data_IF_446517651540
#
_entry.id   IF_446517651540
#
_cell.length_a   1.000
_cell.length_b   1.000
_cell.length_c   1.000
_cell.angle_alpha   90.00
_cell.angle_beta   90.00
_cell.angle_gamma   90.00
#
_symmetry.space_group_name_H-M   'P 1'
#
loop_
_entity.id
_entity.type
_entity.pdbx_description
1 polymer ?
#
# COMPACT_ATOMS: atom_id res chain seq x y z
N UNK A 1 -63.66 19.39 4.09
CA UNK A 1 -63.32 18.21 3.04
C UNK A 1 -61.83 18.17 3.05
N UNK A 2 -61.33 17.01 3.77
CA UNK A 2 -59.97 16.76 4.17
C UNK A 2 -59.38 16.27 2.49
N UNK A 3 -57.93 17.46 2.44
CA UNK A 3 -57.15 16.65 1.32
C UNK A 3 -56.16 16.23 2.12
N UNK A 4 -55.84 14.82 1.66
CA UNK A 4 -55.10 13.74 2.22
C UNK A 4 -53.76 14.18 1.37
N UNK A 5 -52.70 14.83 2.08
CA UNK A 5 -51.34 14.56 1.27
C UNK A 5 -50.50 13.39 1.64
N UNK A 6 -50.75 12.14 0.55
CA UNK A 6 -50.20 10.95 0.59
C UNK A 6 -47.97 11.36 0.98
N UNK A 7 -47.51 11.09 1.95
CA UNK A 7 -46.49 11.16 2.21
C UNK A 7 -45.80 10.05 1.47
N UNK A 8 -44.93 9.88 0.29
CA UNK A 8 -44.33 8.88 -0.25
C UNK A 8 -43.11 8.73 0.39
N UNK A 9 -42.97 7.77 1.34
CA UNK A 9 -41.34 7.32 2.09
C UNK A 9 -40.40 6.77 1.19
N UNK A 10 -39.92 7.34 -0.01
CA UNK A 10 -38.65 7.14 -0.32
C UNK A 10 -37.60 6.38 0.66
N UNK A 11 -37.32 5.16 0.11
CA UNK A 11 -36.13 4.88 1.09
C UNK A 11 -34.80 5.24 0.54
N UNK A 12 -34.29 4.99 1.87
CA UNK A 12 -32.77 6.22 1.97
C UNK A 12 -32.10 5.65 0.76
N UNK A 13 -31.83 4.30 0.59
CA UNK A 13 -30.74 3.50 -0.27
C UNK A 13 -31.15 4.10 -1.95
N UNK A 14 -32.28 4.84 -2.64
CA UNK A 14 -31.85 5.14 -3.78
C UNK A 14 -31.94 6.58 -3.84
N UNK A 15 -31.44 7.65 -2.90
CA UNK A 15 -31.10 8.88 -3.19
C UNK A 15 -29.76 9.00 -2.85
N UNK A 16 -28.75 7.95 -2.84
CA UNK A 16 -27.58 7.77 -2.76
C UNK A 16 -27.30 7.76 -4.43
N UNK A 17 -28.02 7.38 -5.35
CA UNK A 17 -27.62 6.80 -6.63
C UNK A 17 -28.12 8.38 -7.56
N UNK A 18 -29.17 8.97 -7.12
CA UNK A 18 -29.20 10.17 -7.53
C UNK A 18 -28.66 11.01 -7.26
N UNK A 19 -28.12 11.15 -6.27
CA UNK A 19 -27.34 12.76 -6.17
C UNK A 19 -25.98 12.34 -6.59
N UNK A 20 -25.05 11.43 -6.92
CA UNK A 20 -24.75 11.25 -7.90
C UNK A 20 -24.66 11.87 -9.27
N UNK A 21 -25.88 11.91 -9.93
CA UNK A 21 -25.97 12.15 -11.11
C UNK A 21 -26.52 13.86 -10.98
N UNK A 22 -26.64 14.69 -10.48
CA UNK A 22 -27.57 15.88 -10.66
C UNK A 22 -26.98 16.88 -9.80
N UNK A 23 -25.79 17.01 -9.90
CA UNK A 23 -25.29 18.62 -9.62
C UNK A 23 -23.71 18.84 -10.76
N UNK A 24 -24.80 18.91 -12.18
CA UNK A 24 -24.42 19.42 -13.15
C UNK A 24 -25.23 21.01 -13.25
N UNK A 25 -24.93 21.71 -12.72
CA UNK A 25 -24.86 23.04 -13.43
C UNK A 25 -24.33 24.76 -12.50
N UNK A 26 -24.06 25.24 -13.06
CA UNK A 26 -23.77 26.68 -12.50
C UNK A 26 -22.70 27.11 -11.41
N UNK A 27 -21.30 27.49 -11.87
CA UNK A 27 -20.37 28.21 -11.15
C UNK A 27 -19.24 27.58 -10.33
N UNK A 28 -17.89 26.86 -11.51
CA UNK A 28 -17.18 26.06 -11.52
C UNK A 28 -16.48 26.15 -10.32
N UNK A 29 -16.49 25.01 -9.62
CA UNK A 29 -15.11 24.87 -9.21
C UNK A 29 -14.80 23.04 -9.74
N UNK A 30 -13.13 22.90 -10.31
CA UNK A 30 -13.56 21.55 -10.63
C UNK A 30 -13.95 20.26 -10.21
N UNK A 31 -14.64 19.47 -10.54
CA UNK A 31 -15.11 18.32 -9.99
C UNK A 31 -13.95 17.22 -9.81
N UNK A 32 -13.26 17.35 -9.10
CA UNK A 32 -11.93 15.81 -8.52
C UNK A 32 -13.26 14.82 -8.67
N UNK A 33 -12.72 14.21 -9.60
CA UNK A 33 -13.77 12.57 -9.76
C UNK A 33 -12.68 11.72 -9.18
N UNK A 34 -13.18 11.68 -7.85
CA UNK A 34 -11.52 10.72 -6.88
C UNK A 34 -12.12 9.36 -7.74
N UNK A 35 -10.80 9.38 -8.28
CA UNK A 35 -10.75 7.96 -8.55
C UNK A 35 -10.49 6.63 -7.50
N UNK A 36 -11.86 5.91 -7.44
CA UNK A 36 -12.15 4.82 -6.54
C UNK A 36 -10.71 4.31 -6.21
N UNK A 37 -10.36 4.07 -4.98
CA UNK A 37 -9.51 3.04 -4.68
C UNK A 37 -10.27 1.86 -4.85
N UNK A 38 -9.52 0.53 -5.07
CA UNK A 38 -10.14 -0.67 -4.53
C UNK A 38 -9.74 -0.87 -2.91
N UNK A 39 -10.52 -0.41 -2.37
CA UNK A 39 -10.39 -0.67 -1.17
C UNK A 39 -10.40 -2.32 -0.47
N UNK A 40 -11.73 -3.14 -1.01
CA UNK A 40 -11.62 -4.59 -1.17
C UNK A 40 -9.84 -4.94 -1.39
N UNK A 41 -9.27 -4.56 -2.20
CA UNK A 41 -8.04 -5.00 -2.57
C UNK A 41 -6.89 -4.83 -1.98
N UNK A 42 -7.01 -3.69 -1.05
CA UNK A 42 -6.06 -2.87 -0.28
C UNK A 42 -6.04 -2.98 0.61
N UNK A 43 -7.41 -3.83 1.11
CA UNK A 43 -7.44 -4.67 2.63
C UNK A 43 -7.32 -5.94 2.30
N UNK A 44 -7.04 -6.53 1.63
CA UNK A 44 -6.71 -8.06 0.90
C UNK A 44 -5.17 -7.98 1.22
N UNK A 45 -4.84 -7.17 0.32
CA UNK A 45 -2.99 -6.93 -0.19
C UNK A 45 -2.84 -6.51 1.76
N UNK A 46 -2.96 -5.67 2.30
CA UNK A 46 -2.51 -6.08 3.84
C UNK A 46 -2.61 -6.91 4.80
N UNK A 47 -3.79 -7.85 4.98
CA UNK A 47 -3.76 -8.64 5.13
C UNK A 47 -2.90 -9.95 4.87
N UNK A 48 -2.96 -9.93 3.11
CA UNK A 48 -1.80 -11.01 2.42
C UNK A 48 -0.26 -10.35 3.45
N UNK A 49 0.07 -9.41 2.89
CA UNK A 49 1.71 -8.73 3.70
C UNK A 49 1.35 -9.52 5.09
N UNK A 50 0.88 -9.22 6.45
CA UNK A 50 0.90 -9.56 8.10
C UNK A 50 0.65 -11.24 7.95
N UNK A 51 -0.23 -11.95 7.27
CA UNK A 51 -0.27 -13.98 6.72
C UNK A 51 0.85 -13.87 6.46
N UNK A 52 2.09 -13.71 5.43
CA UNK A 52 2.92 -13.86 5.08
C UNK A 52 4.38 -13.80 6.14
N UNK A 53 4.22 -12.68 6.34
CA UNK A 53 4.86 -12.38 7.40
C UNK A 53 5.07 -12.31 9.11
N UNK A 54 3.65 -12.74 9.44
CA UNK A 54 3.17 -13.30 10.45
C UNK A 54 3.47 -11.72 11.52
N UNK A 55 3.37 -10.67 11.37
CA UNK A 55 3.65 -9.68 11.42
C UNK A 55 2.51 -8.25 11.13
N UNK A 56 1.65 -7.60 12.22
CA UNK A 56 0.62 -6.80 12.16
C UNK A 56 1.50 -5.46 11.54
N UNK A 57 1.18 -4.83 10.93
CA UNK A 57 0.79 -3.53 10.52
C UNK A 57 0.61 -2.58 11.79
N UNK A 58 0.98 -1.98 12.55
CA UNK A 58 0.90 -1.05 13.18
C UNK A 58 -0.51 0.03 12.78
N UNK A 59 -1.66 0.04 13.72
CA UNK A 59 -2.66 1.16 13.41
C UNK A 59 -2.03 2.39 13.04
N UNK A 60 -1.33 2.93 13.18
CA UNK A 60 -0.30 4.05 13.12
C UNK A 60 -0.14 4.15 11.66
N UNK A 61 0.39 2.89 11.14
CA UNK A 61 0.90 2.82 9.61
C UNK A 61 -0.16 3.04 8.80
N UNK A 62 -0.99 2.46 8.97
CA UNK A 62 -2.24 1.83 8.37
C UNK A 62 -3.28 2.81 8.31
N UNK A 63 -3.07 3.93 8.82
CA UNK A 63 -4.04 5.16 9.00
C UNK A 63 -3.21 6.07 8.21
N UNK A 64 -1.53 5.89 8.18
CA UNK A 64 -1.02 6.86 7.33
C UNK A 64 -0.82 6.43 5.79
N UNK A 65 -0.99 4.64 5.45
CA UNK A 65 -1.43 4.56 4.33
C UNK A 65 -2.53 4.81 3.28
N UNK A 66 -3.63 4.93 4.49
CA UNK A 66 -5.33 5.45 4.05
C UNK A 66 -5.11 6.94 3.88
N UNK A 67 -4.39 7.50 4.39
CA UNK A 67 -4.13 8.93 4.52
C UNK A 67 -3.48 9.07 3.15
N UNK A 68 -2.60 8.35 2.65
CA UNK A 68 -1.51 8.69 1.68
C UNK A 68 -1.82 8.42 0.27
N UNK A 69 -3.11 7.16 0.14
CA UNK A 69 -3.88 6.29 -0.64
C UNK A 69 -5.20 7.84 -1.61
N UNK A 70 -5.44 8.43 -0.05
CA UNK A 70 -6.65 9.37 -0.17
C UNK A 70 -6.47 10.60 -0.83
N UNK A 71 -4.82 11.47 -0.98
CA UNK A 71 -4.24 12.71 -0.83
C UNK A 71 -3.23 12.40 -2.23
N UNK A 72 -2.81 11.54 -2.92
CA UNK A 72 -2.04 11.07 -3.95
C UNK A 72 -2.73 9.91 -5.14
N UNK A 73 -2.61 10.52 -6.14
CA UNK A 73 -2.21 9.12 -6.54
C UNK A 73 -1.43 8.52 -7.61
N UNK A 74 -0.77 7.24 -7.29
CA UNK A 74 0.14 6.80 -7.59
C UNK A 74 0.20 6.18 -9.02
N UNK A 75 1.06 6.26 -10.11
CA UNK A 75 1.13 5.46 -10.92
C UNK A 75 2.85 5.08 -11.63
N UNK A 76 2.77 4.51 -12.13
CA UNK A 76 3.91 3.07 -12.57
C UNK A 76 4.90 4.38 -12.93
N UNK A 77 6.12 4.67 -12.50
CA UNK A 77 7.16 5.10 -12.72
C UNK A 77 7.79 4.41 -13.79
N UNK A 78 8.62 4.95 -14.98
CA UNK A 78 9.37 4.61 -15.89
C UNK A 78 10.74 3.76 -15.52
N UNK A 79 11.42 2.93 -16.11
CA UNK A 79 12.46 2.42 -15.19
C UNK A 79 13.19 3.23 -14.92
N UNK A 80 13.70 4.45 -15.66
CA UNK A 80 14.82 5.14 -14.76
C UNK A 80 14.67 6.35 -14.01
N UNK A 81 13.00 6.60 -13.42
CA UNK A 81 12.43 7.00 -12.44
C UNK A 81 12.75 6.23 -11.43
N UNK A 82 12.12 5.06 -11.01
CA UNK A 82 11.91 3.73 -10.78
C UNK A 82 14.04 3.87 -9.98
N UNK A 83 14.51 3.58 -10.90
CA UNK A 83 15.97 3.43 -10.48
C UNK A 83 16.28 4.50 -9.23
N UNK A 84 15.97 5.89 -9.97
CA UNK A 84 16.48 7.27 -9.40
C UNK A 84 16.00 6.93 -7.73
N UNK A 85 14.65 6.96 -7.77
CA UNK A 85 13.87 6.93 -6.77
C UNK A 85 14.61 5.53 -5.61
N UNK A 86 14.48 4.29 -5.96
CA UNK A 86 15.62 2.86 -5.40
C UNK A 86 16.90 3.80 -4.67
N UNK A 87 17.85 4.36 -5.48
CA UNK A 87 18.83 4.64 -5.17
C UNK A 87 18.81 6.00 -3.98
N UNK A 88 17.23 6.88 -3.90
CA UNK A 88 17.11 7.49 -2.69
C UNK A 88 16.67 6.79 -1.79
N UNK A 89 15.97 5.85 -1.55
CA UNK A 89 15.74 4.79 -1.01
C UNK A 89 17.37 4.30 0.27
N UNK A 90 17.99 4.08 -0.97
CA UNK A 90 19.01 3.10 0.16
C UNK A 90 20.13 4.15 0.75
N UNK A 91 19.99 5.18 0.59
CA UNK A 91 20.48 6.81 1.51
C UNK A 91 19.78 6.66 2.92
N UNK A 92 18.52 6.49 3.07
CA UNK A 92 17.33 6.21 4.17
C UNK A 92 17.35 5.10 4.57
N UNK A 93 17.17 4.13 4.09
CA UNK A 93 16.69 2.87 4.86
C UNK A 93 16.72 2.50 6.20
N UNK A 94 18.11 2.64 6.64
CA UNK A 94 18.71 2.16 7.74
C UNK A 94 18.00 3.09 9.05
N UNK A 95 17.45 4.13 8.75
CA UNK A 95 17.18 5.53 9.54
C UNK A 95 15.79 5.05 9.42
N UNK A 96 15.32 5.07 8.60
CA UNK A 96 13.33 4.24 8.29
C UNK A 96 13.14 3.19 9.10
N UNK A 97 14.32 2.00 9.21
CA UNK A 97 13.99 0.83 10.03
C UNK A 97 14.15 1.15 11.44
N UNK A 98 15.07 2.28 11.90
CA UNK A 98 15.37 2.83 13.31
C UNK A 98 13.54 2.90 13.62
N UNK A 99 13.54 4.53 12.36
CA UNK A 99 12.12 4.98 12.70
C UNK A 99 10.92 4.22 13.25
N UNK A 100 10.94 3.34 12.15
CA UNK A 100 10.24 1.99 12.11
C UNK A 100 9.54 1.48 13.58
N UNK A 101 10.83 0.98 14.12
CA UNK A 101 11.25 0.52 15.36
C UNK A 101 10.43 1.09 16.14
N UNK A 102 10.65 2.21 16.67
CA UNK A 102 10.38 3.32 17.37
C UNK A 102 8.62 3.68 17.06
N UNK A 103 8.35 3.99 16.16
CA UNK A 103 6.91 4.61 16.11
C UNK A 103 5.72 3.22 16.46
N UNK A 104 6.15 2.13 15.97
CA UNK A 104 5.61 1.07 15.88
C UNK A 104 5.61 0.14 17.22
N UNK A 105 6.34 0.61 18.08
CA UNK A 105 7.18 -0.31 19.28
C UNK A 105 7.37 -1.78 18.61
N UNK A 106 7.48 -2.22 17.70
CA UNK A 106 8.18 -3.35 17.43
C UNK A 106 9.89 -3.37 17.21
N UNK A 107 10.17 -4.88 17.04
CA UNK A 107 11.50 -5.10 16.40
C UNK A 107 11.61 -4.93 15.25
N UNK A 108 12.72 -4.86 14.53
CA UNK A 108 13.28 -4.96 13.05
C UNK A 108 13.59 -6.66 12.86
N UNK A 109 13.26 -7.38 12.68
CA UNK A 109 13.45 -8.65 12.69
C UNK A 109 14.86 -8.84 11.50
N UNK A 110 15.57 -9.84 12.12
CA UNK A 110 17.39 -9.83 11.04
C UNK A 110 17.26 -11.51 10.88
N UNK A 111 18.31 -12.12 10.18
CA UNK A 111 18.24 -13.38 9.92
C UNK A 111 19.16 -13.85 10.95
N UNK A 112 18.81 -14.90 11.66
CA UNK A 112 19.10 -15.58 12.71
C UNK A 112 20.92 -16.37 11.65
N UNK A 113 20.61 -16.88 10.84
CA UNK A 113 21.27 -17.80 10.09
C UNK A 113 21.62 -16.73 8.60
N UNK A 114 22.67 -17.08 7.80
CA UNK A 114 23.24 -16.84 6.95
C UNK A 114 22.20 -17.80 5.50
N UNK A 115 22.05 -16.88 4.26
CA UNK A 115 21.36 -17.57 3.22
C UNK A 115 22.11 -17.52 1.97
N UNK A 116 22.21 -18.16 1.41
CA UNK A 116 23.24 -19.11 0.48
C UNK A 116 22.47 -19.17 -1.35
N UNK A 117 22.90 -18.26 -1.80
CA UNK A 117 22.20 -18.27 -3.07
C UNK A 117 22.74 -19.86 -3.91
N UNK A 118 21.22 -20.63 -4.05
CA UNK A 118 21.28 -22.46 -4.30
C UNK A 118 21.49 -21.85 -6.17
N UNK A 119 21.93 -20.80 -6.50
CA UNK A 119 22.84 -20.63 -7.91
C UNK A 119 24.65 -20.45 -7.81
N UNK A 120 24.70 -20.37 -6.77
CA UNK A 120 26.41 -19.35 -6.68
C UNK A 120 27.05 -20.04 -5.22
N UNK A 121 26.25 -20.83 -4.62
CA UNK A 121 26.71 -20.79 -2.99
C UNK A 121 27.04 -19.69 -2.25
N UNK A 122 27.38 -18.53 -3.10
CA UNK A 122 27.35 -17.42 -1.96
C UNK A 122 26.87 -16.59 -1.01
N UNK A 123 26.96 -16.06 -0.10
CA UNK A 123 26.19 -15.66 0.73
C UNK A 123 25.35 -14.20 0.68
N UNK A 124 23.73 -14.69 0.68
CA UNK A 124 23.12 -12.88 0.10
C UNK A 124 22.37 -12.51 0.77
N UNK A 125 22.22 -12.89 2.35
CA UNK A 125 22.02 -12.45 3.24
C UNK A 125 23.05 -12.82 4.38
N UNK A 126 23.74 -12.21 5.41
CA UNK A 126 24.12 -12.43 6.44
C UNK A 126 23.59 -12.33 7.44
N UNK A 127 23.85 -13.72 8.61
CA UNK A 127 23.91 -13.70 10.01
C UNK A 127 24.06 -12.08 10.72
N UNK A 128 22.24 -11.47 11.90
CA UNK A 128 22.25 -10.05 11.92
C UNK A 128 21.77 -9.01 11.28
N UNK A 129 21.67 -9.49 9.64
CA UNK A 129 21.67 -8.50 8.63
C UNK A 129 20.01 -8.36 8.80
N UNK A 130 19.16 -7.05 8.86
CA UNK A 130 17.83 -7.00 9.20
C UNK A 130 16.71 -7.66 7.63
N UNK A 131 16.22 -8.35 7.91
CA UNK A 131 15.16 -8.81 6.82
C UNK A 131 14.72 -7.09 5.77
N UNK A 132 14.21 -8.07 4.52
CA UNK A 132 14.23 -6.63 3.68
C UNK A 132 13.15 -5.49 4.06
N UNK A 133 13.36 -4.99 3.42
CA UNK A 133 12.16 -3.43 3.67
C UNK A 133 11.64 -3.53 2.46
N UNK A 134 10.13 -4.18 2.86
CA UNK A 134 9.23 -4.14 1.87
C UNK A 134 8.38 -2.65 1.93
N UNK A 135 7.86 -2.20 0.86
CA UNK A 135 7.37 -1.31 0.36
C UNK A 135 5.87 -1.45 0.44
N UNK A 136 4.96 -0.80 1.23
CA UNK A 136 3.76 -0.79 0.92
C UNK A 136 2.95 -0.28 -0.12
N UNK A 137 2.95 0.67 -0.68
CA UNK A 137 3.33 1.10 -1.92
C UNK A 137 4.14 0.99 -2.47
N UNK A 138 4.67 0.16 -3.79
CA UNK A 138 5.91 -0.38 -4.01
C UNK A 138 6.73 0.87 -4.58
N UNK A 139 8.09 0.51 -5.04
CA UNK A 139 8.73 1.46 -5.11
C UNK A 139 8.59 2.20 -6.46
N UNK A 140 7.85 1.08 -7.09
CA UNK A 140 8.00 1.30 -8.82
C UNK A 140 6.53 2.21 -9.37
N UNK A 141 5.54 2.45 -8.30
CA UNK A 141 4.73 3.53 -8.10
C UNK A 141 5.42 4.79 -7.66
N UNK A 142 6.43 4.76 -7.30
CA UNK A 142 6.89 6.02 -5.97
C UNK A 142 6.11 6.02 -5.03
N UNK A 143 6.19 5.13 -4.92
CA UNK A 143 5.70 5.33 -2.65
C UNK A 143 6.57 5.51 -1.88
N UNK A 144 6.21 6.49 -0.59
CA UNK A 144 7.05 7.23 -0.02
C UNK A 144 8.39 6.32 0.49
N UNK A 145 9.24 7.51 0.78
CA UNK A 145 10.50 6.31 1.67
C UNK A 145 10.19 6.74 3.05
N UNK A 146 9.21 6.59 3.59
CA UNK A 146 9.17 6.89 5.19
C UNK A 146 8.92 5.73 5.94
N UNK A 147 8.51 6.06 6.93
CA UNK A 147 8.52 4.61 7.87
C UNK A 147 7.08 3.92 7.78
N UNK A 148 6.73 4.27 7.94
CA UNK A 148 4.93 3.71 7.72
C UNK A 148 4.92 3.49 6.41
N UNK A 149 5.27 3.44 5.14
CA UNK A 149 5.51 2.76 4.21
C UNK A 149 5.98 1.79 4.02
N UNK A 150 7.04 1.25 5.09
CA UNK A 150 7.87 0.15 5.23
C UNK A 150 7.30 -1.05 6.05
N UNK A 151 7.60 -2.31 5.90
CA UNK A 151 7.06 -3.37 6.67
C UNK A 151 8.47 -4.51 6.07
N UNK A 152 9.01 -4.81 7.40
CA UNK A 152 10.06 -6.15 7.30
C UNK A 152 9.50 -8.01 6.80
N UNK A 153 10.38 -8.25 5.94
CA UNK A 153 9.90 -9.61 5.10
C UNK A 153 10.98 -9.90 4.20
N UNK A 154 10.82 -11.54 5.09
CA UNK A 154 12.14 -12.12 5.09
C UNK A 154 12.36 -12.93 3.64
N UNK A 155 13.22 -12.28 3.01
CA UNK A 155 13.84 -13.24 1.89
C UNK A 155 13.77 -14.66 1.82
N UNK A 156 13.72 -15.91 0.53
CA UNK A 156 12.49 -14.81 -0.32
C UNK A 156 11.25 -15.03 -0.56
N UNK A 157 11.15 -16.22 0.70
CA UNK A 157 9.86 -16.80 1.57
C UNK A 157 8.47 -15.47 1.85
N UNK A 158 9.41 -14.94 2.34
CA UNK A 158 7.96 -13.55 2.79
C UNK A 158 7.95 -12.47 1.61
N UNK A 159 9.09 -12.22 0.92
CA UNK A 159 8.99 -10.97 0.19
C UNK A 159 8.99 -10.93 -1.14
N UNK A 160 9.76 -11.52 -1.70
CA UNK A 160 9.78 -11.96 -3.29
C UNK A 160 8.99 -12.98 -4.42
N UNK A 161 8.80 -14.09 -3.36
CA UNK A 161 8.40 -15.11 -3.52
C UNK A 161 7.16 -15.69 -2.48
N UNK A 162 6.60 -14.50 -1.65
CA UNK A 162 5.63 -14.73 -0.92
C UNK A 162 4.79 -12.98 -1.26
N UNK A 163 4.81 -11.75 -0.86
CA UNK A 163 3.91 -10.70 -1.14
C UNK A 163 4.23 -10.44 -2.70
N UNK A 164 5.23 -10.91 -3.40
CA UNK A 164 4.89 -10.71 -4.51
C UNK A 164 5.22 -11.51 -5.96
N UNK A 165 4.69 -12.50 -5.05
CA UNK A 165 4.29 -13.99 -5.97
C UNK A 165 3.37 -14.31 -6.69
N UNK A 166 3.27 -14.61 -7.61
CA UNK A 166 1.57 -15.40 -8.42
C UNK A 166 0.51 -15.30 -8.06
N UNK A 167 -0.40 -14.49 -7.83
CA UNK A 167 -1.52 -14.60 -7.06
C UNK A 167 -1.94 -13.63 -5.89
N UNK A 168 -0.77 -12.82 -5.44
CA UNK A 168 -0.69 -12.49 -4.54
C UNK A 168 -1.71 -11.07 -4.96
N UNK A 169 -2.31 -10.78 -3.86
CA UNK A 169 -2.86 -9.28 -4.19
C UNK A 169 -2.31 -8.06 -4.43
N UNK A 170 -1.02 -8.20 -4.04
CA UNK A 170 -0.03 -7.06 -4.34
C UNK A 170 0.18 -7.11 -5.50
N UNK A 171 0.15 -8.40 -6.48
CA UNK A 171 0.38 -8.31 -8.05
C UNK A 171 -1.15 -7.68 -8.68
N UNK A 172 -1.91 -7.63 -8.30
CA UNK A 172 -2.84 -7.37 -8.76
C UNK A 172 -3.03 -5.92 -8.82
N UNK A 173 -3.08 -5.55 -7.30
CA UNK A 173 -3.18 -3.86 -7.06
C UNK A 173 -2.02 -2.85 -7.54
N UNK A 174 -0.78 -3.69 -7.95
CA UNK A 174 0.27 -2.92 -8.67
C UNK A 174 0.53 -3.44 -10.24
N UNK A 175 -0.63 -4.01 -10.97
CA UNK A 175 -0.76 -4.08 -12.03
C UNK A 175 -0.93 -2.72 -12.92
N UNK A 176 0.16 -2.35 -12.93
CA UNK A 176 0.47 -0.58 -13.13
C UNK A 176 -0.16 -1.23 -14.89
N UNK A 177 -0.99 0.55 -14.82
CA UNK A 177 -1.48 0.59 -16.40
C UNK A 177 -0.10 1.47 -16.57
N UNK A 178 0.42 1.26 -18.37
CA UNK A 178 1.93 2.23 -18.41
C UNK A 178 1.31 3.79 -18.33
N UNK A 179 2.30 4.50 -17.94
CA UNK A 179 2.04 5.98 -18.89
C UNK A 179 2.04 5.70 -19.71
#
# INVERSE_FOLDING_TARGET
MPSKVVAWYIKKSNISKVESELKIKEYGEPIVIKKSINSGLVRSYIKDVEQRTSRKLAKIQIDALKDALRTKEYTKLTPAETNKHRLAFKQVKNKLIVEWEQKTNQTWPRYSEEILSAKSGRVIRKTGEPYDAHHLIENTFGGEHEWWNMHPAKFPDEHQAGIHGAGSPAKELFKGVKK
#
